data_IF_866644076643
#
_entry.id   IF_866644076643
#
_cell.length_a   1.000
_cell.length_b   1.000
_cell.length_c   1.000
_cell.angle_alpha   90.00
_cell.angle_beta   90.00
_cell.angle_gamma   90.00
#
_symmetry.space_group_name_H-M   'P 1'
#
loop_
_entity.id
_entity.type
_entity.pdbx_description
1 polymer ?
#
# COMPACT_ATOMS: atom_id res chain seq x y z
N UNK A 1 10.49 -23.30 14.19
CA UNK A 1 10.46 -22.00 13.44
C UNK A 1 11.71 -21.81 12.36
N UNK A 2 11.03 -21.94 10.96
CA UNK A 2 11.95 -22.20 9.87
C UNK A 2 12.58 -20.60 9.69
N UNK A 3 13.43 -20.39 8.81
CA UNK A 3 14.67 -19.01 8.58
C UNK A 3 13.28 -18.11 7.97
N UNK A 4 12.21 -19.06 7.07
CA UNK A 4 11.32 -17.97 5.98
C UNK A 4 9.86 -17.89 7.46
N UNK A 5 9.69 -18.59 8.16
CA UNK A 5 8.42 -18.29 9.23
C UNK A 5 9.37 -16.37 10.13
N UNK A 6 10.53 -17.13 10.63
CA UNK A 6 11.30 -15.41 11.05
C UNK A 6 11.20 -14.34 10.04
N UNK A 7 11.42 -14.50 8.30
CA UNK A 7 11.31 -13.12 7.76
C UNK A 7 10.21 -12.98 7.35
N UNK A 8 9.08 -13.71 7.28
CA UNK A 8 7.84 -13.20 6.95
C UNK A 8 7.12 -12.50 8.41
N UNK A 9 7.08 -13.02 9.66
CA UNK A 9 6.79 -12.96 10.74
C UNK A 9 7.14 -10.85 10.73
N UNK A 10 8.65 -11.13 10.43
CA UNK A 10 9.60 -9.78 10.38
C UNK A 10 8.73 -8.64 9.09
N UNK A 11 8.23 -9.14 7.76
CA UNK A 11 7.55 -8.41 6.81
C UNK A 11 6.29 -7.75 7.52
N UNK A 12 5.45 -9.30 8.15
CA UNK A 12 4.44 -8.53 9.02
C UNK A 12 4.40 -7.23 9.56
N UNK A 13 5.30 -7.37 10.22
CA UNK A 13 5.42 -6.14 11.41
C UNK A 13 5.86 -4.94 10.69
N UNK A 14 6.68 -4.78 9.39
CA UNK A 14 7.23 -3.96 9.19
C UNK A 14 6.00 -2.88 8.04
N UNK A 15 4.86 -3.74 7.20
CA UNK A 15 3.86 -3.31 6.46
C UNK A 15 2.97 -3.08 7.46
N UNK A 16 2.48 -3.58 8.32
CA UNK A 16 1.57 -3.42 9.42
C UNK A 16 2.02 -2.11 10.59
N UNK A 17 3.04 -1.74 10.29
CA UNK A 17 3.84 -0.08 11.04
C UNK A 17 3.63 0.70 10.40
N UNK A 18 4.41 -0.12 8.92
CA UNK A 18 4.08 1.79 7.72
C UNK A 18 2.62 1.44 7.50
N UNK A 19 1.66 0.84 7.08
CA UNK A 19 -0.02 1.10 6.85
C UNK A 19 -0.72 1.89 7.99
N UNK A 20 0.23 1.60 9.24
CA UNK A 20 -0.74 2.24 10.61
C UNK A 20 -0.01 3.84 10.56
N UNK A 21 1.27 3.71 10.03
CA UNK A 21 2.09 5.19 9.95
C UNK A 21 0.96 6.17 8.98
N UNK A 22 1.07 5.49 7.83
CA UNK A 22 0.12 6.26 6.91
C UNK A 22 -0.88 6.74 6.90
N UNK A 23 -1.91 5.30 7.61
CA UNK A 23 -3.04 6.27 8.12
C UNK A 23 -3.10 7.38 9.66
N UNK A 24 -2.31 7.08 10.36
CA UNK A 24 -1.72 8.33 11.15
C UNK A 24 -1.95 9.62 10.73
N UNK A 25 -0.66 9.91 9.73
CA UNK A 25 -0.64 10.79 9.20
C UNK A 25 -1.64 11.54 8.19
N UNK A 26 -2.76 10.71 7.16
CA UNK A 26 -3.71 10.68 6.66
C UNK A 26 -4.92 11.63 7.40
N UNK A 27 -4.87 11.07 9.09
CA UNK A 27 -5.52 11.81 9.71
C UNK A 27 -5.06 12.48 10.51
N UNK A 28 -4.04 13.07 11.02
CA UNK A 28 -3.28 14.10 11.52
C UNK A 28 -3.24 15.54 10.95
N UNK A 29 -2.09 15.07 9.81
CA UNK A 29 -1.00 16.32 9.02
C UNK A 29 -1.59 16.61 7.84
N UNK A 30 -2.29 16.30 7.19
CA UNK A 30 -3.04 17.22 5.84
C UNK A 30 -2.38 16.98 4.70
N UNK A 31 -1.00 16.57 4.81
CA UNK A 31 0.70 16.51 4.19
C UNK A 31 0.18 15.98 2.82
N UNK A 32 -0.97 14.60 3.29
CA UNK A 32 -0.65 13.59 2.07
C UNK A 32 -2.86 13.88 1.88
N UNK A 33 -3.32 13.88 0.53
CA UNK A 33 -4.87 13.16 0.60
C UNK A 33 -5.31 12.52 1.40
N UNK A 34 -5.88 12.40 2.07
CA UNK A 34 -7.07 11.68 3.38
C UNK A 34 -6.96 10.04 2.38
N UNK A 35 -7.89 10.52 1.80
CA UNK A 35 -8.22 9.43 0.68
C UNK A 35 -6.92 8.24 -0.17
N UNK A 36 -5.55 8.82 -0.27
CA UNK A 36 -4.75 8.29 -0.77
C UNK A 36 -3.70 7.39 0.62
N UNK A 37 -3.51 8.52 2.05
CA UNK A 37 -3.51 8.08 2.66
C UNK A 37 -4.20 6.88 3.35
N UNK A 38 -5.14 6.90 2.96
CA UNK A 38 -6.55 6.08 3.74
C UNK A 38 -6.18 4.60 3.00
N UNK A 39 -6.09 4.80 1.52
CA UNK A 39 -5.99 3.50 0.43
C UNK A 39 -4.16 3.34 0.55
N UNK A 40 -3.41 3.94 0.57
CA UNK A 40 -1.76 3.81 1.03
C UNK A 40 -1.50 2.51 2.05
N UNK A 41 -2.76 3.16 3.15
CA UNK A 41 -2.69 2.31 4.62
C UNK A 41 -2.87 0.98 4.75
N UNK A 42 -4.30 0.63 4.62
CA UNK A 42 -5.25 -0.06 3.89
C UNK A 42 -4.31 -1.25 2.84
N UNK A 43 -3.86 -0.71 1.96
CA UNK A 43 -3.21 -2.03 1.50
C UNK A 43 -1.84 -2.07 1.63
N UNK A 44 -1.00 -1.58 2.74
CA UNK A 44 -0.04 -1.98 3.51
C UNK A 44 -0.03 -3.00 4.24
N UNK A 45 -1.40 -2.78 5.05
CA UNK A 45 -2.31 -4.01 6.23
C UNK A 45 -2.61 -5.21 5.61
N UNK A 46 -3.34 -4.94 4.37
CA UNK A 46 -3.74 -6.36 3.45
C UNK A 46 -2.51 -6.84 2.63
N UNK A 47 -1.56 -6.65 2.85
CA UNK A 47 0.02 -6.95 2.37
C UNK A 47 0.50 -7.52 3.32
N UNK A 48 0.82 -6.59 4.18
CA UNK A 48 1.30 -7.40 5.45
C UNK A 48 0.30 -8.79 5.72
N UNK A 49 -1.35 -8.70 5.91
CA UNK A 49 -1.96 -9.94 6.38
C UNK A 49 -1.63 -10.70 5.41
N UNK A 50 -1.05 -10.70 3.86
CA UNK A 50 -1.31 -11.88 3.23
C UNK A 50 0.33 -12.46 3.73
N UNK A 51 0.93 -11.90 3.93
CA UNK A 51 2.59 -12.85 4.42
C UNK A 51 2.20 -13.14 5.90
N UNK A 52 0.92 -12.75 6.83
CA UNK A 52 0.48 -13.86 8.03
C UNK A 52 0.01 -14.92 7.31
N UNK A 53 -0.96 -15.17 5.86
CA UNK A 53 -1.30 -16.04 5.64
C UNK A 53 -0.21 -17.29 4.96
N UNK A 54 1.01 -16.61 4.12
CA UNK A 54 1.72 -17.27 4.12
C UNK A 54 2.54 -18.27 5.06
N UNK A 55 2.80 -17.42 6.50
CA UNK A 55 3.19 -18.16 7.74
C UNK A 55 2.39 -19.44 8.17
N UNK A 56 1.03 -19.00 8.00
CA UNK A 56 -0.25 -20.32 8.38
C UNK A 56 0.53 -22.20 7.45
N UNK A 57 0.39 -20.96 5.81
CA UNK A 57 0.13 -22.09 4.64
C UNK A 57 1.30 -22.47 4.49
N UNK A 58 2.70 -21.98 4.88
CA UNK A 58 4.24 -22.62 4.56
C UNK A 58 4.60 -22.41 3.48
N UNK A 59 3.79 -21.58 2.41
CA UNK A 59 3.91 -21.57 0.90
C UNK A 59 3.47 -20.12 0.18
N UNK A 60 3.97 -19.56 -0.44
CA UNK A 60 3.44 -18.11 -0.62
C UNK A 60 2.66 -17.90 -2.44
N UNK A 61 2.50 -19.53 -2.49
CA UNK A 61 1.78 -19.56 -3.70
C UNK A 61 0.40 -20.57 -3.48
N UNK A 62 0.28 -20.94 -2.45
CA UNK A 62 -0.99 -22.16 -2.00
C UNK A 62 -1.17 -21.24 -0.68
N UNK A 63 -2.95 -20.94 -1.05
CA UNK A 63 -3.77 -21.18 -1.61
C UNK A 63 -3.32 -20.02 -3.21
N UNK A 64 -3.65 -20.12 -4.51
CA UNK A 64 -3.38 -19.17 -4.92
C UNK A 64 -3.58 -17.67 -5.43
N UNK A 65 -4.98 -17.83 -4.99
CA UNK A 65 -5.76 -16.21 -4.62
C UNK A 65 -4.51 -15.57 -3.98
N UNK A 66 -3.86 -16.01 -2.65
CA UNK A 66 -2.78 -15.28 -2.26
C UNK A 66 -1.84 -14.53 -3.12
N UNK A 67 -1.33 -14.73 -4.00
CA UNK A 67 -0.26 -14.47 -5.22
C UNK A 67 -1.58 -13.06 -5.91
N UNK A 68 -2.78 -13.24 -6.13
CA UNK A 68 -3.66 -12.92 -6.54
C UNK A 68 -4.33 -11.47 -5.80
N UNK A 69 -3.64 -11.37 -4.34
CA UNK A 69 -3.87 -10.24 -3.40
C UNK A 69 -2.58 -9.62 -3.26
N UNK A 70 -1.47 -10.43 -3.15
CA UNK A 70 0.01 -9.82 -3.37
C UNK A 70 0.20 -9.13 -4.47
N UNK A 71 -0.60 -9.40 -5.98
CA UNK A 71 -0.40 -8.82 -7.01
C UNK A 71 -1.19 -7.41 -7.07
N UNK A 72 -2.92 -7.56 -6.64
CA UNK A 72 -3.52 -6.48 -6.58
C UNK A 72 -2.54 -5.26 -5.59
N UNK A 73 -2.16 -5.65 -4.65
CA UNK A 73 -1.27 -5.07 -3.73
C UNK A 73 -0.07 -3.98 -4.09
N UNK A 74 0.56 -4.69 -5.41
CA UNK A 74 1.86 -4.24 -5.54
C UNK A 74 1.36 -3.49 -6.61
N UNK A 75 0.04 -3.40 -7.67
CA UNK A 75 -1.01 -3.05 -8.85
C UNK A 75 -1.51 -1.60 -7.86
N UNK A 76 -1.69 -1.73 -6.41
CA UNK A 76 -2.18 -0.27 -5.79
C UNK A 76 -1.06 0.50 -5.78
N UNK A 77 0.07 -0.06 -4.99
CA UNK A 77 1.60 0.74 -4.81
C UNK A 77 2.15 1.64 -5.79
N UNK A 78 1.92 0.64 -7.12
CA UNK A 78 2.55 1.59 -8.26
C UNK A 78 2.03 2.50 -8.39
N UNK A 79 0.59 2.12 -8.92
CA UNK A 79 -0.58 3.17 -8.86
C UNK A 79 -0.28 4.04 -8.10
N UNK A 80 -0.27 4.51 -6.97
CA UNK A 80 -0.16 5.10 -5.60
C UNK A 80 0.95 6.49 -5.49
N UNK A 81 2.21 5.09 -6.49
CA UNK A 81 3.06 6.26 -6.50
C UNK A 81 3.67 7.16 -8.00
N UNK A 82 3.09 6.24 -8.99
CA UNK A 82 2.61 6.74 -10.44
C UNK A 82 1.66 8.02 -9.62
N UNK A 83 0.54 8.39 -9.15
CA UNK A 83 -0.24 9.16 -8.66
C UNK A 83 0.28 10.17 -7.94
N UNK A 84 1.21 10.16 -7.04
CA UNK A 84 1.92 10.86 -6.37
C UNK A 84 3.22 11.57 -7.28
N UNK A 85 3.67 10.69 -8.10
CA UNK A 85 4.81 11.55 -9.11
C UNK A 85 4.42 12.48 -10.49
N UNK A 86 3.00 11.85 -10.07
CA UNK A 86 2.18 13.11 -11.50
C UNK A 86 2.34 14.20 -11.03
N UNK A 87 3.29 15.15 -11.50
CA UNK A 87 3.28 16.48 -10.94
C UNK A 87 1.64 17.19 -11.79
N UNK A 88 0.97 17.83 -11.15
CA UNK A 88 -0.55 17.91 -10.94
C UNK A 88 -0.56 18.29 -12.33
N UNK A 89 -1.12 17.82 -13.25
CA UNK A 89 -1.55 18.64 -14.38
C UNK A 89 -1.96 20.08 -14.48
N UNK A 90 -1.20 21.04 -14.01
CA UNK A 90 -1.19 22.43 -14.33
C UNK A 90 -1.86 22.79 -15.61
N UNK A 91 -3.20 22.92 -14.75
CA UNK A 91 -4.20 23.56 -15.16
C UNK A 91 -3.72 25.67 -15.59
N UNK A 92 -3.04 25.16 -16.65
CA UNK A 92 -2.38 26.84 -16.80
C UNK A 92 -3.64 27.93 -16.38
N UNK A 93 -3.59 28.80 -15.29
CA UNK A 93 -4.83 29.67 -15.39
C UNK A 93 -4.95 30.54 -17.11
N UNK A 94 -4.29 30.53 -18.15
CA UNK A 94 -4.25 30.48 -19.38
C UNK A 94 -5.94 30.09 -19.99
N UNK A 95 -6.37 29.10 -19.34
CA UNK A 95 -7.29 28.29 -20.33
C UNK A 95 -8.32 28.12 -19.13
N UNK A 96 -9.09 28.75 -18.36
CA UNK A 96 -10.55 29.12 -17.61
C UNK A 96 -10.42 30.45 -17.44
N UNK A 97 -9.88 31.48 -18.05
CA UNK A 97 -10.23 32.74 -18.21
C UNK A 97 -10.36 33.04 -20.20
N UNK A 98 -10.44 32.11 -21.27
CA UNK A 98 -11.31 31.82 -22.39
C UNK A 98 -12.19 31.20 -22.42
N UNK A 99 -13.01 31.19 -21.68
CA UNK A 99 -13.79 33.18 -22.54
C UNK A 99 -13.41 33.16 -24.00
#
# INVERSE_FOLDING_TARGET
MTAVDVFNAVEVVIWCGIGLEFLRRGFITGVISRRLASIAGVTFLLFGLSDVVELQTGAFWRPWWLLVWKGICIALFVWLWISRRSPGRFKSPAEADQN
#
